data_IF_064934131006
#
_entry.id   IF_064934131006
#
_cell.length_a   1.000
_cell.length_b   1.000
_cell.length_c   1.000
_cell.angle_alpha   90.00
_cell.angle_beta   90.00
_cell.angle_gamma   90.00
#
_symmetry.space_group_name_H-M   'P 1'
#
loop_
_entity.id
_entity.type
_entity.pdbx_description
1 polymer ?
#
# COMPACT_ATOMS: atom_id res chain seq x y z
N UNK A 1 3.02 -27.75 -2.90
CA UNK A 1 4.24 -27.78 -3.00
C UNK A 1 5.25 -27.74 -1.58
N UNK A 2 5.28 -26.44 -1.17
CA UNK A 2 5.97 -26.24 0.07
C UNK A 2 5.43 -26.71 1.42
N UNK A 3 4.34 -26.89 1.36
CA UNK A 3 3.28 -27.80 2.63
C UNK A 3 3.49 -28.99 2.91
N UNK A 4 3.29 -29.76 1.57
CA UNK A 4 3.96 -30.88 1.59
C UNK A 4 5.24 -31.57 2.10
N UNK A 5 6.42 -30.39 2.07
CA UNK A 5 7.41 -30.91 2.28
C UNK A 5 7.99 -30.40 3.83
N UNK A 6 7.07 -30.22 4.62
CA UNK A 6 7.29 -29.43 5.59
C UNK A 6 7.60 -28.60 6.22
N UNK A 7 7.64 -26.89 5.05
CA UNK A 7 7.53 -25.59 5.14
C UNK A 7 9.42 -25.94 5.54
N UNK A 8 10.10 -26.05 4.03
CA UNK A 8 11.75 -26.31 4.26
C UNK A 8 11.89 -24.73 4.19
N UNK A 9 11.57 -23.94 3.29
CA UNK A 9 11.87 -22.69 3.06
C UNK A 9 10.85 -21.68 3.69
N UNK A 10 10.13 -22.15 4.67
CA UNK A 10 9.27 -21.23 5.62
C UNK A 10 7.54 -21.12 5.09
N UNK A 11 7.15 -20.85 6.57
CA UNK A 11 5.23 -20.93 6.01
C UNK A 11 4.76 -19.91 5.11
N UNK A 12 5.70 -19.21 4.00
CA UNK A 12 5.50 -17.65 3.51
C UNK A 12 6.42 -18.08 2.00
N UNK A 13 6.93 -19.56 1.94
CA UNK A 13 7.62 -19.61 0.70
C UNK A 13 6.82 -19.08 -0.87
N UNK A 14 7.42 -18.03 -1.37
CA UNK A 14 7.07 -17.63 -2.43
C UNK A 14 6.14 -15.98 -2.18
N UNK A 15 5.51 -15.44 -0.97
CA UNK A 15 5.17 -14.00 -0.62
C UNK A 15 5.93 -13.31 0.59
N UNK A 16 7.16 -13.58 0.71
CA UNK A 16 8.01 -13.05 1.58
C UNK A 16 7.16 -13.19 3.16
N UNK A 17 8.15 -12.29 3.80
CA UNK A 17 7.46 -12.54 5.22
C UNK A 17 6.46 -11.11 5.82
N UNK A 18 6.05 -10.32 4.64
CA UNK A 18 5.38 -9.25 4.16
C UNK A 18 4.23 -9.68 2.97
N UNK A 19 3.71 -10.12 2.69
CA UNK A 19 2.50 -10.12 1.48
C UNK A 19 2.49 -8.72 1.45
N UNK A 20 2.21 -7.87 2.43
CA UNK A 20 1.30 -6.94 1.86
C UNK A 20 2.74 -5.29 1.76
N UNK A 21 3.78 -6.04 1.93
CA UNK A 21 5.14 -5.06 1.43
C UNK A 21 5.65 -4.89 0.25
N UNK A 22 6.72 -4.81 0.18
CA UNK A 22 7.52 -4.96 -1.36
C UNK A 22 7.86 -5.91 -2.05
N UNK A 23 6.65 -6.82 -2.83
CA UNK A 23 6.71 -8.35 -3.50
C UNK A 23 5.32 -8.66 -4.05
N UNK A 24 5.16 -9.56 -4.10
CA UNK A 24 4.25 -9.88 -5.20
C UNK A 24 2.71 -10.03 -4.69
N UNK A 25 2.85 -9.93 -3.75
CA UNK A 25 1.36 -9.31 -3.09
C UNK A 25 1.15 -8.31 -2.89
N UNK A 26 1.95 -6.51 -2.96
CA UNK A 26 1.57 -5.51 -2.96
C UNK A 26 1.20 -4.82 -4.15
N UNK A 27 0.87 -5.08 -5.02
CA UNK A 27 -0.48 -4.76 -5.97
C UNK A 27 -1.62 -4.74 -5.62
N UNK A 28 -2.31 -3.56 -5.54
CA UNK A 28 -3.84 -3.65 -5.20
C UNK A 28 -4.71 -2.56 -6.10
N UNK A 29 -5.75 -3.16 -5.85
CA UNK A 29 -6.79 -2.20 -6.47
C UNK A 29 -7.22 -0.87 -5.64
N UNK A 30 -7.68 -0.01 -5.79
CA UNK A 30 -8.88 1.00 -5.26
C UNK A 30 -10.24 0.42 -4.96
N UNK A 31 -10.15 -0.05 -3.74
CA UNK A 31 -11.55 -0.47 -2.94
C UNK A 31 -11.87 0.31 -2.20
N UNK A 32 -11.72 1.35 -1.81
CA UNK A 32 -12.18 2.01 -0.64
C UNK A 32 -13.08 3.13 -1.41
N UNK A 33 -13.83 3.51 -0.09
CA UNK A 33 -14.94 4.81 -0.59
C UNK A 33 -14.32 6.06 -0.49
N UNK A 34 -13.89 6.80 -1.27
CA UNK A 34 -12.90 7.60 -0.67
C UNK A 34 -13.80 8.31 -0.23
N UNK A 35 -12.79 8.80 1.02
CA UNK A 35 -13.35 10.22 2.17
C UNK A 35 -13.67 8.97 3.06
N UNK A 36 -13.85 7.66 2.88
CA UNK A 36 -14.44 6.72 4.16
C UNK A 36 -13.19 6.95 5.53
N UNK A 37 -13.94 6.32 6.44
CA UNK A 37 -13.13 6.36 8.11
C UNK A 37 -12.35 5.07 8.50
N UNK A 38 -11.89 4.09 7.55
CA UNK A 38 -10.93 3.47 8.06
C UNK A 38 -12.15 2.18 8.19
N UNK A 39 -12.22 1.20 9.41
CA UNK A 39 -12.09 -0.19 9.39
C UNK A 39 -14.12 -0.17 9.89
N UNK A 40 -14.91 0.75 8.90
CA UNK A 40 -16.30 0.46 9.03
C UNK A 40 -17.02 -0.53 8.07
N UNK A 41 -17.32 -1.27 9.06
CA UNK A 41 -18.07 -2.55 8.47
C UNK A 41 -19.19 -2.38 7.63
N UNK A 42 -19.72 -1.00 7.44
CA UNK A 42 -20.80 -0.58 7.32
C UNK A 42 -20.16 -0.43 5.07
N UNK A 43 -18.70 -0.11 5.02
CA UNK A 43 -18.24 0.17 4.12
C UNK A 43 -17.94 -1.03 2.91
N UNK A 44 -18.30 -2.22 3.04
CA UNK A 44 -17.91 -3.42 2.93
C UNK A 44 -19.09 -3.58 1.63
N UNK A 45 -20.55 -2.82 1.60
CA UNK A 45 -21.37 -3.00 0.84
C UNK A 45 -21.03 -2.08 -0.55
N UNK A 46 -20.33 -1.21 -0.15
CA UNK A 46 -20.07 -0.22 -1.19
C UNK A 46 -18.74 -0.91 -2.08
N UNK A 47 -18.65 -2.03 -2.44
CA UNK A 47 -17.95 -2.33 -3.37
C UNK A 47 -18.89 -2.60 -4.55
N UNK A 48 -20.23 -3.03 -4.27
CA UNK A 48 -21.16 -3.09 -5.28
C UNK A 48 -21.73 -1.40 -5.93
N UNK A 49 -21.13 -0.73 -5.71
CA UNK A 49 -22.25 1.03 -6.02
C UNK A 49 -22.05 1.06 -7.20
N UNK A 50 -22.98 1.00 -8.29
CA UNK A 50 -22.65 1.87 -9.58
C UNK A 50 -21.78 2.66 -9.89
N UNK A 51 -20.98 3.02 -10.18
CA UNK A 51 -20.00 3.74 -10.97
C UNK A 51 -18.52 3.86 -9.89
N UNK A 52 -19.00 2.95 -8.81
CA UNK A 52 -18.14 2.88 -7.69
C UNK A 52 -16.55 2.58 -8.62
N UNK A 53 -15.05 2.93 -7.93
CA UNK A 53 -13.86 2.41 -8.38
C UNK A 53 -13.79 1.08 -7.71
N UNK A 54 -14.16 0.46 -7.06
CA UNK A 54 -14.70 -0.58 -6.27
C UNK A 54 -14.88 -1.86 -7.24
N UNK A 55 -16.05 -1.52 -8.21
CA UNK A 55 -17.24 -2.25 -8.84
C UNK A 55 -16.32 -2.20 -9.97
N UNK A 56 -16.19 -1.04 -10.96
CA UNK A 56 -15.30 -1.29 -11.98
C UNK A 56 -13.52 -1.74 -11.89
N UNK A 57 -12.97 -1.51 -10.77
CA UNK A 57 -11.89 -2.42 -10.97
C UNK A 57 -11.99 -4.19 -10.80
N UNK A 58 -12.94 -4.72 -9.94
CA UNK A 58 -13.41 -6.12 -10.09
C UNK A 58 -13.84 -5.81 -11.38
N UNK A 59 -14.31 -5.37 -12.16
CA UNK A 59 -14.93 -5.54 -13.42
C UNK A 59 -14.08 -5.81 -14.40
N UNK A 60 -12.50 -5.02 -14.24
CA UNK A 60 -11.59 -5.67 -15.00
C UNK A 60 -10.59 -6.46 -14.92
N UNK A 61 -10.75 -6.63 -13.70
CA UNK A 61 -10.13 -8.04 -13.03
C UNK A 61 -10.89 -9.24 -13.31
N UNK A 62 -11.96 -9.70 -13.39
CA UNK A 62 -13.21 -10.88 -13.66
C UNK A 62 -13.02 -10.85 -15.37
N UNK A 63 -13.13 -9.73 -15.76
CA UNK A 63 -13.08 -9.82 -17.25
C UNK A 63 -11.71 -9.93 -17.89
N UNK A 64 -10.85 -10.15 -17.16
CA UNK A 64 -9.14 -10.02 -17.54
C UNK A 64 -8.39 -8.85 -18.33
N UNK A 65 -8.91 -8.13 -18.23
CA UNK A 65 -8.47 -6.64 -18.57
C UNK A 65 -7.76 -5.95 -17.35
N UNK A 66 -7.24 -6.58 -16.54
CA UNK A 66 -6.23 -6.03 -15.39
C UNK A 66 -5.22 -5.26 -15.11
N UNK A 67 -4.79 -4.93 -16.98
CA UNK A 67 -3.92 -4.09 -17.33
C UNK A 67 -4.44 -2.70 -17.48
N UNK A 68 -5.73 -2.77 -17.26
CA UNK A 68 -6.54 -1.52 -17.77
C UNK A 68 -6.57 -0.57 -16.23
N UNK A 69 -6.34 -1.84 -15.17
CA UNK A 69 -6.59 -0.77 -13.47
C UNK A 69 -4.81 0.08 -13.85
N UNK A 70 -4.11 -0.11 -14.66
CA UNK A 70 -3.40 1.47 -14.31
C UNK A 70 -3.13 2.12 -15.30
N UNK A 71 -3.92 2.00 -16.69
CA UNK A 71 -4.72 3.06 -17.39
C UNK A 71 -5.55 4.12 -16.73
N UNK A 72 -6.54 3.46 -15.63
CA UNK A 72 -7.51 4.34 -15.29
C UNK A 72 -7.49 4.60 -14.06
N UNK A 73 -6.15 4.60 -13.54
CA UNK A 73 -5.67 5.02 -12.27
C UNK A 73 -6.71 4.07 -11.56
N UNK A 74 -6.70 3.05 -11.08
CA UNK A 74 -7.51 2.10 -10.13
C UNK A 74 -6.71 1.02 -9.60
N UNK A 75 -4.87 1.41 -9.67
CA UNK A 75 -4.09 0.98 -8.94
C UNK A 75 -3.90 1.60 -7.80
N UNK A 76 -4.28 0.98 -6.33
CA UNK A 76 -4.42 1.00 -5.10
C UNK A 76 -2.83 1.88 -4.70
N UNK A 77 -2.13 2.84 -4.15
CA UNK A 77 -1.09 3.00 -3.55
C UNK A 77 -0.53 1.60 -2.90
N UNK A 78 0.90 1.39 -2.82
CA UNK A 78 1.36 0.31 -2.08
C UNK A 78 1.46 0.36 -0.87
N UNK A 79 1.40 -0.25 0.15
CA UNK A 79 1.98 0.12 2.10
C UNK A 79 3.01 0.28 2.16
N UNK A 80 2.81 1.34 3.08
CA UNK A 80 4.24 1.87 3.25
C UNK A 80 4.61 0.95 4.92
N UNK A 81 6.17 0.83 5.00
CA UNK A 81 6.51 0.25 6.13
C UNK A 81 7.22 1.36 6.98
N UNK A 82 7.34 1.24 8.25
CA UNK A 82 7.71 1.80 9.00
C UNK A 82 9.57 2.14 8.75
N UNK A 83 10.11 3.22 8.77
CA UNK A 83 11.52 3.44 8.60
C UNK A 83 12.10 3.77 9.59
N UNK A 84 13.54 4.00 10.10
CA UNK A 84 14.38 4.90 10.26
C UNK A 84 15.16 5.13 10.11
N UNK A 85 14.65 6.85 10.03
CA UNK A 85 16.00 7.94 9.07
C UNK A 85 16.71 8.70 10.03
N UNK A 86 17.61 8.97 9.73
CA UNK A 86 19.10 10.06 10.61
C UNK A 86 18.56 11.38 9.46
N UNK A 87 18.68 12.84 10.59
CA UNK A 87 18.53 13.64 9.63
C UNK A 87 19.51 13.69 8.70
N UNK A 88 19.80 14.38 7.47
CA UNK A 88 20.69 14.59 6.42
C UNK A 88 21.62 16.10 6.64
N UNK A 89 21.53 17.22 7.46
CA UNK A 89 22.13 18.25 8.16
C UNK A 89 21.24 18.71 9.52
N UNK A 90 22.65 18.88 10.69
CA UNK A 90 22.54 19.69 11.70
C UNK A 90 22.67 21.25 11.43
N UNK A 91 21.88 22.04 12.20
CA UNK A 91 22.11 23.77 12.05
C UNK A 91 23.10 23.60 13.34
N UNK A 92 24.16 24.09 13.51
CA UNK A 92 24.50 24.56 14.82
C UNK A 92 24.24 25.76 14.87
N UNK A 93 23.97 26.61 15.85
CA UNK A 93 24.27 28.33 15.43
C UNK A 93 26.09 28.52 15.69
N UNK A 94 26.42 29.33 14.90
CA UNK A 94 27.38 30.00 14.87
C UNK A 94 28.20 29.58 14.12
N UNK A 95 28.17 28.56 13.77
CA UNK A 95 28.82 27.41 13.14
C UNK A 95 28.55 26.68 11.37
N UNK A 96 26.97 27.44 11.26
CA UNK A 96 26.43 27.01 9.98
C UNK A 96 26.07 25.34 9.82
N UNK A 97 25.76 24.85 8.65
CA UNK A 97 24.77 23.79 8.44
C UNK A 97 26.00 22.37 8.52
N UNK A 98 26.34 21.74 9.03
CA UNK A 98 26.78 20.40 9.18
C UNK A 98 26.32 19.37 8.47
N UNK A 99 26.76 18.77 7.54
CA UNK A 99 26.08 17.78 6.42
C UNK A 99 26.65 16.27 7.13
N UNK A 100 25.31 15.37 7.09
CA UNK A 100 25.47 14.31 8.15
C UNK A 100 25.51 12.80 7.21
N UNK A 101 26.12 11.83 7.60
CA UNK A 101 25.48 10.64 6.78
C UNK A 101 23.63 10.27 6.62
N UNK A 102 23.49 10.21 5.79
CA UNK A 102 21.83 10.17 6.12
C UNK A 102 22.21 8.51 5.88
N UNK A 103 21.12 7.84 6.68
CA UNK A 103 20.32 6.14 6.68
C UNK A 103 19.12 6.18 6.73
N UNK A 104 18.72 5.62 5.60
CA UNK A 104 16.88 5.61 6.00
C UNK A 104 17.06 3.77 5.64
N UNK A 105 16.48 3.12 6.47
CA UNK A 105 15.95 2.14 6.31
C UNK A 105 14.77 1.55 7.06
N UNK A 106 14.22 0.01 6.73
CA UNK A 106 12.96 -0.09 7.00
C UNK A 106 13.43 -0.64 8.12
N UNK A 107 12.38 -0.94 9.35
CA UNK A 107 12.27 -1.51 10.43
C UNK A 107 12.17 -2.99 10.22
N UNK A 108 13.81 -4.00 10.90
CA UNK A 108 13.59 -5.34 10.33
C UNK A 108 12.49 -5.82 11.38
N UNK A 109 11.54 -6.57 10.84
CA UNK A 109 10.54 -7.65 11.18
C UNK A 109 8.98 -6.96 11.08
N UNK A 110 8.94 -6.01 10.74
CA UNK A 110 8.01 -4.81 11.01
C UNK A 110 7.21 -5.02 9.65
N UNK A 111 5.47 -5.29 9.41
CA UNK A 111 5.16 -5.37 8.09
C UNK A 111 5.02 -4.03 7.50
N UNK A 112 4.41 -3.70 6.16
CA UNK A 112 3.70 -2.57 5.65
C UNK A 112 2.09 -2.66 6.39
N UNK A 113 2.07 -1.43 7.18
CA UNK A 113 0.57 -1.72 7.38
C UNK A 113 0.10 -0.40 7.33
N UNK A 114 1.01 0.54 7.12
CA UNK A 114 0.42 1.98 6.67
C UNK A 114 -0.28 2.25 5.30
N UNK A 115 -1.08 1.97 4.78
CA UNK A 115 -2.45 1.98 4.16
C UNK A 115 -2.58 3.33 3.68
N UNK A 116 -1.86 3.83 2.41
CA UNK A 116 -2.31 5.19 1.90
C UNK A 116 -3.66 5.57 1.50
N UNK A 117 -4.39 4.59 1.44
CA UNK A 117 -5.69 4.42 0.90
C UNK A 117 -6.62 5.01 2.16
N UNK A 118 -6.40 4.42 3.07
CA UNK A 118 -7.31 4.39 4.13
C UNK A 118 -7.94 5.84 4.78
N UNK A 119 -6.82 6.95 4.00
CA UNK A 119 -7.18 8.58 3.97
C UNK A 119 -7.49 9.15 3.14
N UNK A 120 -7.98 8.79 2.13
CA UNK A 120 -7.83 9.20 0.73
C UNK A 120 -8.76 10.43 0.93
N UNK A 121 -8.93 11.82 1.01
CA UNK A 121 -9.99 12.46 0.76
C UNK A 121 -11.09 12.01 -0.55
N UNK A 122 -12.05 12.85 -0.25
CA UNK A 122 -13.70 12.24 -1.57
C UNK A 122 -12.71 13.60 -2.21
N UNK A 123 -13.21 13.05 -3.44
CA UNK A 123 -12.75 13.86 -4.93
C UNK A 123 -14.02 14.34 -4.83
N UNK A 124 -13.63 15.69 -4.62
CA UNK A 124 -14.61 16.99 -5.21
C UNK A 124 -14.69 17.16 -6.52
N UNK A 125 -15.67 16.73 -6.73
CA UNK A 125 -16.14 16.79 -8.47
C UNK A 125 -16.32 17.97 -8.89
N UNK A 126 -14.95 18.32 -9.76
CA UNK A 126 -14.91 19.61 -10.44
C UNK A 126 -15.95 19.87 -11.44
N UNK A 127 -16.91 20.41 -11.25
CA UNK A 127 -17.83 20.94 -12.11
C UNK A 127 -17.32 21.43 -13.15
#
# INVERSE_FOLDING_TARGET
>A
MNEILGYPFGRYAGLGTDPAGDGFGSVRFKAEVPGGDGLSFRDHSHYFDLGGEALRSMAHIVTGHGAALAQDDLLAQGRRQPHITTPSEVKIPGLGPIHLPHIDTKIPGVPAYIDPEAERPREVERD
#
